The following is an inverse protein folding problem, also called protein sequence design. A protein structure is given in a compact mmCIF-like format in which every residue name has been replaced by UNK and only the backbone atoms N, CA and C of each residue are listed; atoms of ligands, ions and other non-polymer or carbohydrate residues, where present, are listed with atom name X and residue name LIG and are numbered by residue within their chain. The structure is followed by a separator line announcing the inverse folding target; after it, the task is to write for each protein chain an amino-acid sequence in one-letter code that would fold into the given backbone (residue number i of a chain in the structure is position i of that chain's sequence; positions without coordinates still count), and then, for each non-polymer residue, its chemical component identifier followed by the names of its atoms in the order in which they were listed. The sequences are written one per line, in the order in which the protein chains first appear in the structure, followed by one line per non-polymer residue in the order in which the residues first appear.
data_IF_426522193449
#
_entry.id   IF_426522193449
#
_cell.length_a   1.000
_cell.length_b   1.000
_cell.length_c   1.000
_cell.angle_alpha   90.00
_cell.angle_beta   90.00
_cell.angle_gamma   90.00
#
_symmetry.space_group_name_H-M   'P 1'
#
loop_
_entity.id
_entity.type
_entity.pdbx_description
1 polymer ?
#
# COMPACT_ATOMS: atom_id res chain seq x y z
N UNK A 1 29.30 6.08 29.66
CA UNK A 1 29.77 6.30 28.24
C UNK A 1 28.43 4.98 27.60
N UNK A 2 27.06 5.05 27.52
CA UNK A 2 26.29 4.60 27.27
C UNK A 2 26.62 3.83 25.19
N UNK A 3 27.34 3.02 24.95
CA UNK A 3 27.28 2.31 23.82
C UNK A 3 25.93 1.61 23.05
N UNK A 4 25.83 3.32 21.92
CA UNK A 4 24.40 2.98 21.00
C UNK A 4 25.07 1.96 20.39
N UNK A 5 24.34 0.96 20.47
CA UNK A 5 24.55 -0.67 19.24
C UNK A 5 23.14 -0.37 18.55
N UNK A 6 23.32 0.17 17.27
CA UNK A 6 22.47 0.14 16.43
C UNK A 6 22.54 -1.12 15.84
N UNK A 7 21.58 -1.76 16.67
CA UNK A 7 21.23 -3.55 16.29
C UNK A 7 20.11 -3.28 15.12
N UNK A 8 20.41 -2.32 13.42
CA UNK A 8 19.58 -2.10 12.56
C UNK A 8 19.07 -3.71 12.28
N UNK A 9 17.62 -3.93 12.45
CA UNK A 9 17.37 -5.39 12.37
C UNK A 9 16.96 -4.98 10.28
N UNK A 10 18.16 -5.84 9.88
CA UNK A 10 18.20 -6.44 8.40
C UNK A 10 17.86 -7.52 7.91
N UNK A 11 17.54 -8.44 8.74
CA UNK A 11 17.61 -9.58 8.75
C UNK A 11 16.52 -9.97 7.48
N UNK A 12 15.35 -9.49 7.41
CA UNK A 12 14.43 -9.17 6.52
C UNK A 12 14.63 -9.36 4.89
N UNK A 13 15.78 -8.14 5.06
CA UNK A 13 16.64 -7.85 3.61
C UNK A 13 17.51 -8.18 3.03
N UNK A 14 17.89 -9.45 4.37
CA UNK A 14 18.92 -10.21 4.11
C UNK A 14 18.63 -11.29 3.50
N UNK A 15 17.22 -11.99 4.09
CA UNK A 15 16.49 -13.24 3.50
C UNK A 15 15.43 -13.13 2.47
N UNK A 16 15.24 -11.66 2.18
CA UNK A 16 15.26 -11.09 0.40
C UNK A 16 15.98 -11.31 -0.75
N UNK A 17 17.12 -10.80 -0.40
CA UNK A 17 18.05 -10.82 -1.03
C UNK A 17 18.65 -11.87 -1.34
N UNK A 18 19.01 -13.45 -0.79
CA UNK A 18 19.18 -14.51 -0.57
C UNK A 18 18.02 -15.60 -1.23
N UNK A 19 17.00 -14.64 -1.13
CA UNK A 19 15.76 -15.53 -1.64
C UNK A 19 15.47 -15.36 -3.20
N UNK A 20 15.97 -14.36 -3.76
CA UNK A 20 16.07 -13.74 -5.07
C UNK A 20 17.49 -13.93 -5.77
N UNK A 21 18.31 -14.70 -5.61
CA UNK A 21 19.90 -14.87 -6.25
C UNK A 21 20.39 -13.87 -6.81
N UNK A 22 20.32 -12.55 -6.47
CA UNK A 22 20.94 -11.82 -7.00
C UNK A 22 21.85 -11.26 -6.04
N UNK A 23 22.72 -10.93 -6.75
CA UNK A 23 23.82 -9.77 -6.06
C UNK A 23 23.80 -8.38 -5.32
N UNK A 24 24.01 -7.98 -4.49
CA UNK A 24 23.52 -6.95 -3.87
C UNK A 24 23.84 -5.82 -4.45
N UNK A 25 24.66 -5.60 -5.41
CA UNK A 25 24.91 -4.60 -6.39
C UNK A 25 24.39 -4.50 -7.57
N UNK A 26 23.89 -5.67 -7.95
CA UNK A 26 22.53 -5.67 -9.41
C UNK A 26 20.84 -5.14 -8.66
N UNK A 27 20.56 -5.64 -7.90
CA UNK A 27 19.59 -4.97 -6.81
C UNK A 27 19.50 -3.59 -6.60
N UNK A 28 20.84 -3.35 -6.11
CA UNK A 28 20.69 -1.79 -5.90
C UNK A 28 20.91 -0.60 -6.91
N UNK A 29 21.76 -1.09 -8.31
CA UNK A 29 21.65 -0.49 -10.06
C UNK A 29 20.06 -0.70 -10.51
N UNK A 30 19.13 -1.53 -9.85
CA UNK A 30 18.00 -1.63 -10.29
C UNK A 30 17.07 -0.59 -9.90
N UNK A 31 17.16 -0.90 -8.22
CA UNK A 31 16.65 0.01 -7.47
C UNK A 31 16.56 1.53 -7.99
N UNK A 32 18.11 2.16 -7.86
CA UNK A 32 18.17 3.13 -8.49
C UNK A 32 17.92 3.91 -9.49
N UNK A 33 17.85 2.61 -11.06
CA UNK A 33 17.69 3.03 -12.44
C UNK A 33 15.99 3.67 -12.00
N UNK A 34 15.24 2.60 -10.98
CA UNK A 34 13.65 2.76 -11.13
C UNK A 34 13.32 4.02 -10.61
N UNK A 35 13.98 4.60 -9.44
CA UNK A 35 13.63 5.64 -9.11
C UNK A 35 14.46 6.79 -9.69
N UNK A 36 14.75 6.56 -11.01
CA UNK A 36 15.45 7.96 -12.37
C UNK A 36 16.93 8.27 -11.55
N UNK A 37 17.61 8.02 -10.66
CA UNK A 37 18.43 8.62 -10.01
C UNK A 37 20.00 8.89 -10.67
N UNK A 38 20.11 9.75 -11.39
CA UNK A 38 21.37 9.63 -12.28
C UNK A 38 22.47 10.35 -11.49
N UNK A 39 22.59 10.71 -10.32
CA UNK A 39 23.60 11.17 -9.04
C UNK A 39 24.60 9.89 -9.17
N UNK A 40 25.81 10.39 -8.90
CA UNK A 40 27.00 9.96 -8.52
C UNK A 40 26.93 9.84 -7.16
N UNK A 41 26.58 10.64 -6.45
CA UNK A 41 26.77 10.84 -5.05
C UNK A 41 26.08 10.01 -3.86
N UNK A 42 26.96 9.45 -3.10
CA UNK A 42 26.72 8.30 -2.15
C UNK A 42 25.50 8.76 -1.47
N UNK A 43 24.90 10.04 -0.84
CA UNK A 43 24.38 10.08 0.08
C UNK A 43 23.08 10.11 -0.52
N UNK A 44 23.37 10.72 -1.76
CA UNK A 44 21.69 10.75 -2.67
C UNK A 44 21.15 9.86 -2.98
N UNK A 45 22.03 8.26 -3.36
CA UNK A 45 21.79 7.22 -3.78
C UNK A 45 20.76 6.57 -2.77
N UNK A 46 21.82 6.35 -1.42
CA UNK A 46 21.34 6.06 -0.20
C UNK A 46 20.00 6.75 0.39
N UNK A 47 19.37 7.74 0.01
CA UNK A 47 18.59 7.86 0.37
C UNK A 47 17.32 8.13 -0.18
N UNK A 48 17.68 7.72 -2.05
CA UNK A 48 16.79 7.11 -3.07
C UNK A 48 16.68 5.67 -2.64
N UNK A 49 17.65 4.77 -2.25
CA UNK A 49 17.03 3.39 -1.86
C UNK A 49 16.40 3.36 -0.74
N UNK A 50 16.57 3.95 0.19
CA UNK A 50 15.90 3.67 1.44
C UNK A 50 14.00 4.63 1.12
N UNK A 51 14.20 4.71 0.02
CA UNK A 51 12.81 5.77 -0.43
C UNK A 51 12.14 4.83 -1.38
N UNK A 52 12.93 3.81 -1.99
CA UNK A 52 12.40 2.93 -2.87
C UNK A 52 11.89 1.52 -2.18
N UNK A 53 12.74 1.39 -1.05
CA UNK A 53 12.47 0.10 -0.10
C UNK A 53 11.72 0.50 0.71
N UNK A 54 11.31 1.86 1.39
CA UNK A 54 10.23 2.35 2.06
C UNK A 54 8.37 1.94 1.11
N UNK A 55 8.92 1.86 -0.15
CA UNK A 55 7.47 1.93 -0.62
C UNK A 55 7.17 0.58 -1.45
N UNK A 56 6.20 -0.15 -0.79
CA UNK A 56 6.25 -1.93 -0.91
C UNK A 56 5.78 -1.87 -2.43
N UNK A 57 5.59 -1.59 -3.28
CA UNK A 57 5.02 -1.48 -4.78
C UNK A 57 6.31 -1.60 -5.47
N UNK A 58 7.65 -0.75 -5.21
CA UNK A 58 8.96 -0.56 -5.91
C UNK A 58 9.32 -2.02 -5.57
N UNK A 59 9.61 -2.34 -4.28
CA UNK A 59 10.21 -3.73 -3.98
C UNK A 59 9.37 -4.93 -4.67
N UNK A 60 8.43 -4.98 -4.56
CA UNK A 60 7.30 -5.93 -5.46
C UNK A 60 7.89 -6.24 -6.85
N UNK A 61 7.58 -4.96 -7.51
CA UNK A 61 7.88 -4.53 -9.08
C UNK A 61 9.42 -5.02 -9.41
N UNK A 62 10.50 -4.88 -8.59
CA UNK A 62 11.73 -5.18 -8.68
C UNK A 62 11.71 -6.66 -8.57
N UNK A 63 11.42 -7.07 -7.95
CA UNK A 63 10.84 -8.86 -7.71
C UNK A 63 10.45 -9.69 -8.92
N UNK A 64 9.40 -9.03 -9.46
CA UNK A 64 8.63 -9.15 -10.60
C UNK A 64 9.50 -9.43 -11.48
N UNK A 65 10.47 -8.01 -12.21
CA UNK A 65 11.13 -8.29 -13.48
C UNK A 65 12.09 -9.32 -13.15
N UNK A 66 12.69 -9.45 -11.84
CA UNK A 66 13.72 -11.05 -11.38
C UNK A 66 13.17 -12.01 -12.18
N UNK A 67 12.16 -12.22 -11.43
CA UNK A 67 11.27 -13.36 -12.18
C UNK A 67 11.33 -13.49 -14.04
N UNK A 68 11.20 -12.15 -14.68
CA UNK A 68 10.51 -12.44 -16.04
C UNK A 68 12.22 -11.93 -16.50
N UNK A 69 13.52 -11.92 -16.10
CA UNK A 69 14.68 -11.98 -17.00
C UNK A 69 15.44 -13.63 -16.80
N UNK A 70 14.32 -14.41 -16.25
CA UNK A 70 14.58 -16.01 -16.97
C UNK A 70 13.76 -16.76 -17.39
N UNK A 71 13.04 -16.16 -18.30
CA UNK A 71 12.45 -16.56 -19.80
C UNK A 71 12.08 -15.19 -20.81
N UNK A 72 13.32 -15.62 -21.64
CA UNK A 72 12.57 -14.52 -22.80
C UNK A 72 11.38 -15.84 -23.45
N UNK A 73 10.64 -14.15 -23.80
CA UNK A 73 9.48 -13.97 -24.94
C UNK A 73 9.04 -13.03 -24.66
N UNK A 74 8.33 -12.15 -25.62
CA UNK A 74 7.87 -11.13 -25.64
C UNK A 74 6.48 -11.14 -25.95
N UNK A 75 5.85 -11.08 -24.29
CA UNK A 75 4.43 -10.92 -24.12
C UNK A 75 4.25 -9.56 -23.79
N UNK A 76 3.77 -9.10 -24.81
CA UNK A 76 3.07 -7.60 -24.86
C UNK A 76 1.61 -7.84 -24.07
N UNK A 77 2.09 -7.66 -23.01
CA UNK A 77 0.65 -7.65 -22.37
C UNK A 77 0.27 -5.93 -22.21
N UNK A 78 -0.76 -6.11 -23.33
CA UNK A 78 -1.72 -4.75 -23.26
C UNK A 78 -1.82 -4.58 -21.94
N UNK A 79 -1.61 -3.55 -21.41
CA UNK A 79 -3.04 -2.74 -20.02
C UNK A 79 -3.80 -2.55 -20.62
N UNK A 80 -4.70 -3.98 -20.28
CA UNK A 80 -6.16 -4.05 -20.76
C UNK A 80 -6.49 -3.29 -19.33
N UNK A 81 -6.73 -1.68 -19.40
CA UNK A 81 -7.57 -1.22 -18.86
C UNK A 81 -8.99 -1.26 -18.99
N UNK A 82 -9.44 -2.81 -18.54
CA UNK A 82 -10.44 -3.05 -18.52
C UNK A 82 -10.85 -2.36 -16.99
N UNK A 83 -11.08 -0.89 -16.53
CA UNK A 83 -12.26 -0.94 -15.50
C UNK A 83 -13.16 -1.49 -15.46
N UNK A 84 -13.09 -2.68 -14.48
CA UNK A 84 -14.30 -2.89 -14.30
C UNK A 84 -14.17 -2.20 -12.58
N UNK A 85 -15.50 -1.65 -13.12
CA UNK A 85 -16.05 -0.49 -12.11
C UNK A 85 -16.92 -1.45 -10.99
N UNK A 86 -16.35 -2.44 -10.74
CA UNK A 86 -16.94 -3.60 -9.51
C UNK A 86 -15.95 -3.89 -8.28
N UNK A 87 -15.20 -3.43 -7.83
CA UNK A 87 -14.15 -3.40 -6.48
C UNK A 87 -13.54 -2.25 -6.54
N UNK A 88 -13.87 -1.02 -5.62
CA UNK A 88 -12.90 -0.23 -5.11
C UNK A 88 -12.52 -0.55 -3.97
N UNK A 89 -11.33 -0.96 -3.52
CA UNK A 89 -10.96 -0.97 -2.49
C UNK A 89 -10.31 0.36 -1.41
N UNK A 90 -11.17 0.10 -0.06
CA UNK A 90 -10.90 1.17 1.10
C UNK A 90 -9.84 0.95 1.65
N UNK A 91 -9.19 -0.22 1.31
CA UNK A 91 -7.79 -0.30 2.01
C UNK A 91 -6.50 0.63 1.69
N UNK A 92 -6.01 0.68 2.63
CA UNK A 92 -4.92 2.58 2.60
C UNK A 92 -5.30 3.42 2.83
N UNK A 93 -6.68 3.40 3.10
CA UNK A 93 -7.57 4.81 3.28
C UNK A 93 -7.01 5.76 4.54
N UNK A 94 -7.45 6.88 5.20
CA UNK A 94 -6.82 6.80 6.31
C UNK A 94 -8.17 7.07 6.90
N UNK A 95 -7.61 6.99 8.36
CA UNK A 95 -8.82 6.30 9.34
C UNK A 95 -9.77 7.77 9.48
N UNK A 96 -9.84 8.87 9.23
CA UNK A 96 -10.59 9.81 9.15
C UNK A 96 -11.77 9.71 8.04
N UNK A 97 -11.07 9.46 7.16
CA UNK A 97 -12.15 9.26 5.98
C UNK A 97 -12.99 8.14 5.93
N UNK A 98 -12.48 6.90 6.32
CA UNK A 98 -13.19 5.87 6.91
C UNK A 98 -14.05 5.92 7.69
N UNK A 99 -13.86 6.87 8.69
CA UNK A 99 -15.40 7.31 9.65
C UNK A 99 -15.78 8.20 9.29
N UNK A 100 -15.31 8.75 8.10
CA UNK A 100 -16.38 9.57 7.35
C UNK A 100 -17.37 9.59 7.08
N UNK A 101 -16.80 8.05 6.14
CA UNK A 101 -17.92 6.89 5.00
C UNK A 101 -18.30 6.31 5.93
N UNK A 102 -18.16 6.04 6.98
CA UNK A 102 -19.06 5.53 8.29
C UNK A 102 -19.99 6.31 8.47
N UNK A 103 -19.87 7.42 9.51
CA UNK A 103 -20.97 8.40 9.28
C UNK A 103 -21.58 8.51 8.34
N UNK A 104 -21.53 8.55 7.08
CA UNK A 104 -22.52 8.80 5.84
C UNK A 104 -23.32 7.57 5.34
N UNK A 105 -22.72 6.31 5.24
CA UNK A 105 -23.16 5.25 4.90
C UNK A 105 -23.58 3.92 6.11
N UNK A 106 -22.81 4.21 7.14
CA UNK A 106 -22.70 3.19 7.93
C UNK A 106 -23.12 3.63 9.34
N UNK A 107 -23.96 4.75 10.14
CA UNK A 107 -24.43 4.82 10.99
C UNK A 107 -24.57 3.98 12.15
N UNK A 108 -25.18 2.89 12.28
CA UNK A 108 -25.79 2.10 12.93
C UNK A 108 -24.47 0.69 13.10
N UNK A 109 -23.31 0.91 12.38
CA UNK A 109 -22.26 0.11 12.53
C UNK A 109 -21.60 0.31 13.79
N UNK A 110 -21.36 -0.74 14.93
CA UNK A 110 -20.93 -0.33 15.87
C UNK A 110 -19.42 -0.16 15.97
N UNK A 111 -18.31 -0.25 15.18
CA UNK A 111 -17.20 -0.25 14.95
C UNK A 111 -16.87 1.55 14.64
N UNK A 112 -17.97 2.09 13.93
CA UNK A 112 -17.99 3.41 13.49
C UNK A 112 -18.35 3.97 14.54
N UNK A 113 -19.51 4.12 15.86
CA UNK A 113 -19.85 4.69 16.82
C UNK A 113 -18.98 3.95 17.74
N UNK A 114 -18.39 3.18 18.38
CA UNK A 114 -17.38 2.71 19.24
C UNK A 114 -15.83 2.66 18.98
N UNK A 115 -15.42 3.75 17.67
CA UNK A 115 -14.27 3.52 17.26
C UNK A 115 -13.22 4.58 18.32
N UNK A 116 -14.05 5.26 19.11
CA UNK A 116 -12.92 5.90 19.81
C UNK A 116 -13.71 5.25 21.55
N UNK A 117 -14.65 4.27 22.28
CA UNK A 117 -14.86 4.12 22.86
C UNK A 117 -14.02 3.20 23.73
N UNK A 118 -12.84 3.30 24.39
CA UNK A 118 -12.35 2.28 25.44
C UNK A 118 -12.82 1.70 26.08
N UNK A 119 -13.98 1.64 26.74
CA UNK A 119 -14.96 0.36 27.79
C UNK A 119 -15.26 -0.75 26.75
N UNK A 120 -15.26 -0.08 25.10
CA UNK A 120 -15.12 -1.49 24.06
C UNK A 120 -14.04 -1.70 23.27
N UNK A 121 -13.01 -2.93 24.32
CA UNK A 121 -11.64 -2.75 23.35
C UNK A 121 -11.86 -3.49 22.19
N UNK A 122 -12.61 -3.71 21.84
CA UNK A 122 -13.06 -4.87 20.27
C UNK A 122 -12.65 -4.11 19.23
N UNK A 123 -13.53 -3.04 19.57
CA UNK A 123 -13.92 -1.67 18.70
C UNK A 123 -12.61 -0.27 18.57
N UNK A 124 -11.98 -0.28 20.14
CA UNK A 124 -11.36 0.86 20.27
C UNK A 124 -10.27 0.86 19.47
N UNK A 125 -10.18 1.65 18.45
CA UNK A 125 -9.19 2.33 17.51
C UNK A 125 -8.83 1.49 16.90
N UNK A 126 -9.42 0.48 16.20
CA UNK A 126 -9.34 -0.77 15.22
C UNK A 126 -9.55 -0.71 14.10
N UNK A 127 -8.48 -0.05 13.50
CA UNK A 127 -8.64 0.33 12.15
C UNK A 127 -9.12 -0.90 10.67
N UNK A 128 -8.22 -2.35 11.54
CA UNK A 128 -8.12 -3.03 10.91
C UNK A 128 -10.07 -3.72 10.23
N UNK A 129 -10.59 -3.80 11.70
CA UNK A 129 -11.92 -3.88 11.98
C UNK A 129 -13.38 -2.94 11.07
N UNK A 130 -12.39 -1.56 10.92
CA UNK A 130 -13.18 -0.82 10.47
C UNK A 130 -13.31 -0.78 8.74
N UNK A 131 -12.03 -1.08 8.41
CA UNK A 131 -11.83 -1.55 7.19
C UNK A 131 -12.82 -2.08 6.52
N UNK A 132 -12.15 -3.58 7.49
CA UNK A 132 -13.22 -4.90 7.03
C UNK A 132 -14.89 -4.82 6.73
N UNK A 133 -15.17 -4.00 7.76
CA UNK A 133 -16.55 -3.68 8.03
C UNK A 133 -17.22 -2.87 6.87
N UNK A 134 -16.41 -2.01 6.71
CA UNK A 134 -16.35 -0.79 5.51
C UNK A 134 -16.17 -1.50 3.93
N UNK A 135 -16.20 -2.11 3.92
CA UNK A 135 -15.74 -3.49 2.61
C UNK A 135 -16.76 -4.32 2.62
N UNK A 136 -17.39 -4.96 3.59
CA UNK A 136 -18.19 -5.70 3.82
C UNK A 136 -20.10 -5.44 3.60
N UNK A 137 -20.05 -4.19 4.24
CA UNK A 137 -21.15 -3.32 4.92
C UNK A 137 -21.42 -2.78 3.16
N UNK A 138 -20.66 -1.83 2.90
CA UNK A 138 -20.79 -1.03 0.77
C UNK A 138 -21.52 -2.22 0.15
N UNK A 139 -21.71 -3.40 0.51
CA UNK A 139 -21.87 -4.67 -0.28
C UNK A 139 -23.39 -4.81 -0.25
N UNK A 140 -23.83 -4.49 0.70
CA UNK A 140 -25.10 -4.83 1.54
C UNK A 140 -26.03 -2.83 1.08
N UNK A 141 -25.32 -2.10 0.62
CA UNK A 141 -25.80 -0.82 0.32
C UNK A 141 -27.30 -0.88 -0.98
N UNK A 142 -28.08 0.57 -0.95
CA UNK A 142 -28.69 0.20 -2.13
C UNK A 142 -27.96 0.75 -3.07
N UNK A 143 -28.50 0.30 -4.24
CA UNK A 143 -27.34 0.79 -5.37
C UNK A 143 -27.68 2.38 -5.49
N UNK A 144 -27.98 3.42 -5.34
CA UNK A 144 -27.85 4.68 -5.25
C UNK A 144 -26.94 4.77 -4.56
N UNK A 145 -26.88 4.36 -3.32
CA UNK A 145 -26.20 4.77 -2.07
C UNK A 145 -25.05 4.10 -2.13
N UNK A 146 -24.80 2.86 -3.25
CA UNK A 146 -23.43 2.67 -3.31
C UNK A 146 -22.90 3.13 -4.76
N UNK A 147 -23.76 3.59 -5.59
CA UNK A 147 -23.32 4.56 -6.86
C UNK A 147 -22.19 5.98 -5.84
N UNK A 148 -23.03 7.18 -4.98
CA UNK A 148 -22.71 7.44 -4.07
C UNK A 148 -21.22 7.54 -3.51
N UNK A 149 -21.52 6.56 -2.90
CA UNK A 149 -19.83 5.78 -2.38
C UNK A 149 -18.96 5.54 -2.39
N UNK A 150 -19.23 5.02 -4.01
CA UNK A 150 -17.75 4.42 -4.89
C UNK A 150 -17.34 6.09 -5.67
N UNK A 151 -18.03 6.82 -6.07
CA UNK A 151 -17.95 8.42 -6.11
C UNK A 151 -16.91 9.55 -5.19
N UNK A 152 -17.28 8.80 -3.83
CA UNK A 152 -16.80 9.44 -2.56
C UNK A 152 -15.28 8.90 -2.51
N UNK A 153 -15.33 7.31 -2.68
CA UNK A 153 -14.11 6.71 -2.49
C UNK A 153 -13.26 7.14 -3.75
N UNK A 154 -13.61 6.79 -4.74
CA UNK A 154 -12.46 7.91 -5.71
C UNK A 154 -12.61 8.67 -6.11
N UNK A 155 -12.84 9.20 -5.67
CA UNK A 155 -12.57 11.21 -5.33
C UNK A 155 -11.25 11.05 -4.34
N UNK A 156 -11.38 10.46 -3.32
CA UNK A 156 -10.01 10.37 -2.82
C UNK A 156 -9.54 9.86 -2.79
N UNK A 157 -9.22 8.63 -3.72
CA UNK A 157 -8.42 8.21 -4.12
C UNK A 157 -7.20 9.26 -5.13
N UNK A 158 -8.25 9.67 -5.99
CA UNK A 158 -7.93 10.93 -7.32
C UNK A 158 -7.35 11.61 -6.31
N UNK A 159 -7.60 12.78 -5.32
CA UNK A 159 -7.04 13.52 -4.67
C UNK A 159 -5.59 13.33 -4.29
N UNK A 160 -4.96 12.14 -3.43
CA UNK A 160 -4.03 11.23 -2.92
C UNK A 160 -3.43 11.05 -4.14
N UNK A 161 -3.62 10.74 -5.71
CA UNK A 161 -2.79 10.23 -6.61
C UNK A 161 -2.13 11.40 -7.11
N UNK A 162 -3.04 12.81 -7.19
CA UNK A 162 -2.22 14.35 -7.04
C UNK A 162 -1.48 14.46 -6.39
N UNK A 163 -0.93 13.90 -5.41
CA UNK A 163 -0.07 14.87 -4.00
C UNK A 163 1.23 14.39 -4.33
#
# INVERSE_FOLDING_TARGET
MLKRTYGFKNDHWKKTLDQSGMELREFTAMSLEKVKVKSKKKRIRQKALKRALSQKEVAKEILLMVQKEKQDSPQTIKQEQSVTLNSVSVRGLPVTFLLKLGKKYFKEADVVRFYYNADKEVFYKNKELLVDVVETESKNLQDDQYDLFLKDVQAELEKRAAK
#
